data_IF_036092818560
#
_entry.id   IF_036092818560
#
_cell.length_a   1.000
_cell.length_b   1.000
_cell.length_c   1.000
_cell.angle_alpha   90.00
_cell.angle_beta   90.00
_cell.angle_gamma   90.00
#
_symmetry.space_group_name_H-M   'P 1'
#
loop_
_entity.id
_entity.type
_entity.pdbx_description
1 polymer ?
#
# COMPACT_ATOMS: atom_id res chain seq x y z
N UNK A 1 -6.52 -0.01 -22.80
CA UNK A 1 -7.24 1.04 -21.42
C UNK A 1 -8.16 -0.18 -21.07
N UNK A 2 -8.90 -1.19 -21.67
CA UNK A 2 -9.75 -2.20 -22.07
C UNK A 2 -9.51 -3.29 -20.56
N UNK A 3 -8.49 -4.12 -20.78
CA UNK A 3 -8.05 -4.29 -19.25
C UNK A 3 -7.41 -3.86 -17.92
N UNK A 4 -7.16 -2.42 -17.91
CA UNK A 4 -7.12 -2.41 -16.66
C UNK A 4 -8.36 -1.82 -15.61
N UNK A 5 -9.44 -1.27 -17.18
CA UNK A 5 -10.77 -0.89 -16.26
C UNK A 5 -11.64 -1.50 -15.79
N UNK A 6 -11.56 -3.14 -16.01
CA UNK A 6 -11.87 -3.78 -14.99
C UNK A 6 -11.13 -4.18 -14.19
N UNK A 7 -9.87 -3.90 -13.90
CA UNK A 7 -9.58 -5.01 -12.84
C UNK A 7 -9.58 -3.95 -11.54
N UNK A 8 -9.65 -4.77 -10.64
CA UNK A 8 -9.60 -4.44 -8.80
C UNK A 8 -8.75 -4.67 -8.27
N UNK A 9 -8.38 -3.67 -7.13
CA UNK A 9 -7.11 -3.43 -6.33
C UNK A 9 -7.57 -4.00 -4.85
N UNK A 10 -7.01 -5.13 -4.35
CA UNK A 10 -7.51 -5.59 -3.11
C UNK A 10 -6.56 -5.58 -2.05
N UNK A 11 -7.16 -5.28 -0.93
CA UNK A 11 -6.36 -5.22 0.29
C UNK A 11 -6.72 -6.36 1.68
N UNK A 12 -5.65 -6.41 2.58
CA UNK A 12 -6.26 -7.43 3.70
C UNK A 12 -7.53 -6.50 4.39
N UNK A 13 -8.46 -7.33 4.94
CA UNK A 13 -9.57 -6.86 4.71
C UNK A 13 -9.21 -5.77 6.20
N UNK A 14 -8.67 -6.78 7.26
CA UNK A 14 -8.36 -5.95 8.58
C UNK A 14 -7.43 -4.57 8.33
N UNK A 15 -7.63 -4.50 7.19
CA UNK A 15 -6.42 -2.91 7.32
C UNK A 15 -7.21 -2.02 6.02
N UNK A 16 -8.40 -2.50 6.03
CA UNK A 16 -8.86 -1.67 4.80
C UNK A 16 -9.30 -0.32 5.28
N UNK A 17 -10.17 -0.31 6.82
CA UNK A 17 -10.45 1.47 7.13
C UNK A 17 -8.61 2.03 7.24
N UNK A 18 -7.97 2.14 7.61
CA UNK A 18 -6.78 2.09 7.51
C UNK A 18 -6.89 3.29 6.43
N UNK A 19 -6.42 2.44 5.27
CA UNK A 19 -6.01 2.75 3.90
C UNK A 19 -6.98 3.85 3.75
N UNK A 20 -9.22 3.69 3.84
CA UNK A 20 -10.21 4.66 3.37
C UNK A 20 -9.62 5.55 4.15
N UNK A 21 -8.98 5.65 5.88
CA UNK A 21 -9.26 7.28 6.70
C UNK A 21 -8.22 7.94 6.13
N UNK A 22 -6.64 7.32 5.83
CA UNK A 22 -5.03 7.70 5.08
C UNK A 22 -5.51 8.73 3.76
N UNK A 23 -6.53 7.46 2.93
CA UNK A 23 -6.51 8.05 1.53
C UNK A 23 -7.39 9.28 1.78
N UNK A 24 -8.30 9.72 2.55
CA UNK A 24 -9.14 11.22 2.71
C UNK A 24 -8.41 11.82 3.39
N UNK A 25 -7.48 11.60 4.32
CA UNK A 25 -6.84 12.66 5.08
C UNK A 25 -5.33 13.04 4.57
N UNK A 26 -4.72 12.05 5.02
CA UNK A 26 -3.17 12.60 4.62
C UNK A 26 -2.60 12.52 2.68
N UNK A 27 -3.89 12.00 1.98
CA UNK A 27 -2.90 10.97 0.88
C UNK A 27 -4.36 11.88 -0.25
N UNK A 28 -4.37 12.27 -1.71
CA UNK A 28 -5.29 12.34 -2.31
C UNK A 28 -6.46 11.42 -2.94
N UNK A 29 -5.98 9.85 -2.70
CA UNK A 29 -6.84 8.98 -2.94
C UNK A 29 -6.06 7.94 -2.26
N UNK A 30 -7.26 7.23 -2.40
CA UNK A 30 -6.98 5.69 -1.77
C UNK A 30 -5.31 5.00 -2.08
N UNK A 31 -6.02 4.88 -3.76
CA UNK A 31 -4.78 4.44 -4.55
C UNK A 31 -3.23 5.18 -4.23
N UNK A 32 -3.19 6.35 -3.30
CA UNK A 32 -1.79 6.72 -3.37
C UNK A 32 -1.21 6.05 -1.95
N UNK A 33 -2.18 6.14 -0.71
CA UNK A 33 -1.58 5.32 0.26
C UNK A 33 -1.44 3.85 0.24
N UNK A 34 -1.78 3.41 -1.13
CA UNK A 34 -1.63 1.76 -1.23
C UNK A 34 -0.17 1.77 -2.13
N UNK A 35 0.02 2.75 -3.27
CA UNK A 35 1.45 2.92 -3.43
C UNK A 35 2.50 2.79 -2.82
N UNK A 36 2.19 3.97 -1.96
CA UNK A 36 3.17 3.81 -0.81
C UNK A 36 3.61 2.38 0.35
N UNK A 37 2.22 2.52 0.40
CA UNK A 37 2.46 1.02 1.12
C UNK A 37 3.03 -0.42 -0.02
N UNK A 38 3.00 -0.54 -1.48
CA UNK A 38 3.76 -1.15 -2.36
C UNK A 38 5.24 -1.00 -2.30
N UNK A 39 5.53 0.25 -2.29
CA UNK A 39 7.11 0.42 -2.38
C UNK A 39 8.04 0.05 -0.77
N UNK A 40 6.96 0.29 0.35
CA UNK A 40 7.61 -0.18 1.65
C UNK A 40 7.61 -2.01 1.58
N UNK A 41 6.70 -2.24 1.44
CA UNK A 41 6.60 -3.79 1.55
C UNK A 41 7.88 -4.32 0.36
N UNK A 42 8.04 -3.73 -0.80
CA UNK A 42 9.06 -4.15 -1.78
C UNK A 42 9.99 -4.15 -1.73
N UNK A 43 10.90 -2.82 -0.35
CA UNK A 43 12.02 -2.76 0.02
C UNK A 43 12.09 -3.44 0.96
N UNK A 44 11.59 -4.27 1.86
CA UNK A 44 11.77 -5.13 2.61
C UNK A 44 11.56 -6.13 1.91
N UNK A 45 11.56 -6.30 0.67
CA UNK A 45 11.81 -7.40 -0.34
C UNK A 45 10.60 -8.65 -0.11
N UNK A 46 9.45 -8.00 0.67
CA UNK A 46 8.27 -9.06 1.81
C UNK A 46 7.41 -9.16 0.70
N UNK A 47 6.45 -10.02 0.13
CA UNK A 47 5.54 -10.29 -0.89
C UNK A 47 4.30 -11.33 -0.09
N UNK A 48 3.76 -10.29 1.10
CA UNK A 48 2.50 -11.91 1.88
C UNK A 48 1.70 -11.98 1.44
N UNK A 49 1.20 -13.14 1.43
CA UNK A 49 -0.05 -13.74 1.03
C UNK A 49 -1.56 -12.92 1.64
N UNK A 50 -2.33 -12.92 1.10
CA UNK A 50 -3.85 -12.54 1.83
C UNK A 50 -4.83 -13.18 2.21
N UNK A 51 -5.53 -13.51 2.88
CA UNK A 51 -6.46 -14.86 3.39
C UNK A 51 -7.57 -14.20 3.09
N UNK A 52 -7.89 -12.43 3.94
CA UNK A 52 -9.39 -12.08 3.43
C UNK A 52 -8.65 -10.72 2.57
N UNK A 53 -9.74 -10.65 1.42
CA UNK A 53 -9.28 -9.65 0.48
C UNK A 53 -10.78 -8.23 0.79
N UNK A 54 -10.39 -7.31 0.50
CA UNK A 54 -12.04 -6.40 0.24
C UNK A 54 -11.17 -5.85 -0.72
N UNK A 55 -12.07 -5.41 -1.61
CA UNK A 55 -12.04 -4.21 -2.71
C UNK A 55 -11.33 -2.83 -1.95
N UNK A 56 -10.38 -1.91 -2.48
CA UNK A 56 -9.83 -1.16 -2.47
C UNK A 56 -10.32 0.27 -3.38
N UNK A 57 -10.02 -0.26 -4.92
CA UNK A 57 -10.39 0.57 -5.95
C UNK A 57 -9.92 -0.05 -7.53
N UNK A 58 -10.67 1.01 -7.74
CA UNK A 58 -10.49 0.15 -9.20
C UNK A 58 -8.94 0.36 -9.86
N UNK A 59 -8.45 -0.34 -10.48
CA UNK A 59 -7.24 -0.14 -11.33
C UNK A 59 -6.81 1.04 -12.24
N UNK A 60 -7.92 1.51 -12.63
CA UNK A 60 -7.71 2.33 -13.54
C UNK A 60 -7.41 3.94 -12.67
N UNK A 61 -7.82 4.08 -11.43
CA UNK A 61 -7.39 4.97 -10.80
C UNK A 61 -5.83 5.40 -10.39
N UNK A 62 -5.25 4.42 -10.80
CA UNK A 62 -3.18 4.46 -10.62
C UNK A 62 -3.06 5.34 -11.86
N UNK A 63 -2.41 6.31 -11.40
CA UNK A 63 -1.44 6.98 -12.44
C UNK A 63 -0.98 6.14 -13.71
N UNK A 64 -0.11 7.01 -14.89
CA UNK A 64 0.44 6.54 -15.29
C UNK A 64 2.25 6.23 -14.98
N UNK A 65 2.38 6.69 -13.98
CA UNK A 65 3.50 6.92 -13.01
C UNK A 65 3.77 5.96 -11.98
N UNK A 66 2.43 5.37 -11.39
CA UNK A 66 2.02 4.33 -10.86
C UNK A 66 2.26 2.87 -11.29
N UNK A 67 1.65 3.08 -12.58
CA UNK A 67 1.92 2.02 -13.54
C UNK A 67 3.23 1.67 -13.74
N UNK A 68 4.11 2.65 -14.21
CA UNK A 68 5.04 2.11 -14.88
C UNK A 68 6.44 1.73 -13.35
N UNK A 69 5.78 2.65 -11.95
CA UNK A 69 6.86 1.98 -10.66
C UNK A 69 6.42 0.41 -10.92
N UNK A 70 5.07 0.04 -10.66
CA UNK A 70 4.93 -1.36 -10.40
C UNK A 70 5.44 -2.07 -11.34
N UNK A 71 5.53 -1.73 -12.76
CA UNK A 71 5.86 -2.47 -13.61
C UNK A 71 7.30 -2.62 -13.42
N UNK A 72 8.06 -1.84 -12.67
CA UNK A 72 9.49 -1.72 -12.65
C UNK A 72 10.18 -2.54 -11.75
N UNK A 73 9.44 -2.83 -10.38
CA UNK A 73 9.04 -3.93 -9.20
C UNK A 73 9.12 -5.19 -10.01
N UNK A 74 7.75 -5.36 -10.49
CA UNK A 74 7.65 -6.96 -11.25
C UNK A 74 8.91 -6.95 -12.07
N UNK A 75 9.27 -6.08 -12.98
CA UNK A 75 10.53 -6.85 -14.10
C UNK A 75 11.21 -6.74 -13.28
N UNK A 76 12.06 -6.43 -11.51
CA UNK A 76 13.11 -6.70 -11.06
C UNK A 76 13.28 -7.76 -10.28
N UNK A 77 11.93 -8.26 -10.15
CA UNK A 77 11.82 -9.71 -9.60
C UNK A 77 11.70 -10.76 -10.36
N UNK A 78 10.68 -10.87 -11.87
CA UNK A 78 10.77 -11.47 -12.68
C UNK A 78 11.76 -11.87 -13.58
N UNK A 79 12.45 -10.58 -14.04
CA UNK A 79 13.17 -10.36 -14.77
C UNK A 79 12.32 -10.03 -16.71
N UNK A 80 11.17 -10.30 -16.24
CA UNK A 80 10.38 -9.68 -17.57
C UNK A 80 9.00 -8.73 -17.30
N UNK A 81 8.18 -8.52 -18.13
CA UNK A 81 7.20 -7.67 -18.22
C UNK A 81 6.29 -8.72 -18.18
N UNK A 82 5.25 -8.26 -16.69
CA UNK A 82 4.34 -9.50 -16.09
C UNK A 82 2.73 -8.54 -16.74
N UNK A 83 1.75 -9.40 -16.75
CA UNK A 83 0.35 -8.64 -17.01
C UNK A 83 -0.05 -7.75 -16.53
N UNK A 84 -0.69 -6.83 -16.05
CA UNK A 84 -1.65 -5.95 -15.64
C UNK A 84 -2.06 -6.89 -14.48
N UNK A 85 -3.05 -7.92 -14.95
CA UNK A 85 -2.76 -8.55 -13.62
C UNK A 85 -1.88 -9.34 -12.25
N UNK A 86 -1.28 -9.64 -13.34
CA UNK A 86 0.53 -10.16 -11.90
C UNK A 86 0.56 -9.22 -11.28
N UNK A 87 1.14 -8.03 -11.73
CA UNK A 87 1.82 -6.79 -11.81
C UNK A 87 0.66 -6.11 -10.48
N UNK A 88 -0.54 -6.49 -11.23
CA UNK A 88 -1.34 -6.19 -9.70
C UNK A 88 -1.53 -6.85 -8.43
N UNK A 89 -1.54 -8.13 -8.68
CA UNK A 89 -1.63 -9.29 -7.55
C UNK A 89 -0.10 -9.19 -6.95
N UNK A 90 1.26 -9.25 -7.34
CA UNK A 90 1.97 -8.66 -6.80
C UNK A 90 2.17 -7.65 -5.64
N UNK A 91 1.45 -6.60 -6.43
CA UNK A 91 1.24 -5.19 -5.48
C UNK A 91 0.56 -5.39 -4.37
N UNK A 92 -0.53 -6.05 -4.45
CA UNK A 92 -1.23 -6.27 -3.45
C UNK A 92 -0.79 -7.05 -2.49
N UNK A 93 0.12 -8.03 -2.54
CA UNK A 93 0.74 -8.82 -1.32
C UNK A 93 2.37 -7.63 -1.03
N UNK A 94 2.86 -6.57 -1.77
CA UNK A 94 3.80 -5.93 -1.06
C UNK A 94 3.54 -5.14 -0.56
N UNK A 95 1.74 -4.54 -0.79
CA UNK A 95 1.33 -3.31 -0.17
C UNK A 95 1.00 -4.01 1.81
N UNK A 96 0.55 -5.16 1.43
CA UNK A 96 0.33 -6.13 2.27
C UNK A 96 1.36 -5.79 3.57
N UNK A 97 2.27 -6.76 2.69
CA UNK A 97 3.50 -6.39 3.98
C UNK A 97 4.08 -5.11 4.37
N UNK A 98 3.88 -4.21 3.67
CA UNK A 98 4.48 -2.54 3.83
C UNK A 98 3.31 -2.09 4.98
N UNK A 99 2.00 -2.25 4.41
CA UNK A 99 1.33 -1.87 5.59
C UNK A 99 1.51 -2.59 7.15
N UNK A 100 1.73 -3.87 7.11
CA UNK A 100 1.49 -4.83 8.30
C UNK A 100 2.71 -4.07 8.92
N UNK A 101 4.16 -4.25 8.18
CA UNK A 101 5.34 -3.50 9.06
C UNK A 101 4.98 -2.09 9.57
N UNK A 102 4.72 -1.12 8.81
CA UNK A 102 4.28 0.19 9.35
C UNK A 102 3.57 0.25 10.62
N UNK A 103 2.38 -0.69 10.50
CA UNK A 103 1.36 -0.68 11.95
C UNK A 103 2.11 -1.25 12.60
N UNK A 104 3.54 -1.97 12.48
CA UNK A 104 3.69 -2.93 13.88
C UNK A 104 4.84 -2.25 14.32
N UNK A 105 5.60 -1.49 13.43
CA UNK A 105 6.82 -0.71 13.50
C UNK A 105 6.79 1.00 14.27
N UNK A 106 5.63 1.77 13.57
CA UNK A 106 5.51 2.36 13.33
C UNK A 106 3.87 3.41 13.77
N UNK A 107 3.37 2.88 13.27
CA UNK A 107 1.65 3.16 13.27
C UNK A 107 0.90 2.87 14.79
N UNK A 108 1.17 1.84 14.96
CA UNK A 108 0.33 0.70 16.25
C UNK A 108 -0.13 2.00 17.57
N UNK A 109 0.58 3.13 17.76
CA UNK A 109 0.06 4.00 18.78
C UNK A 109 -1.02 4.82 17.74
N UNK A 110 -1.32 5.15 16.96
CA UNK A 110 -2.29 5.79 16.22
C UNK A 110 -3.40 4.88 15.77
N UNK A 111 -3.49 3.48 15.95
CA UNK A 111 -4.05 2.52 15.62
C UNK A 111 -5.26 1.97 16.94
N UNK A 112 -6.39 1.72 17.09
CA UNK A 112 -7.59 1.01 17.19
C UNK A 112 -7.34 -0.58 16.40
N UNK A 113 -7.97 -1.52 17.75
CA UNK A 113 -8.71 -2.71 16.58
C UNK A 113 -10.14 -2.48 16.90
N UNK A 114 -11.17 -2.66 16.31
CA UNK A 114 -12.28 -2.98 16.41
C UNK A 114 -12.36 -4.51 16.59
N UNK A 115 -13.93 -4.66 17.14
CA UNK A 115 -14.43 -6.21 17.52
C UNK A 115 -14.45 -7.33 16.74
N UNK A 116 -13.90 -6.76 15.63
CA UNK A 116 -13.71 -7.74 14.15
C UNK A 116 -12.98 -7.70 13.38
N UNK A 117 -11.62 -6.96 14.53
CA UNK A 117 -10.27 -7.26 14.29
C UNK A 117 -9.49 -6.13 13.41
N UNK A 118 -10.18 -5.31 12.78
CA UNK A 118 -9.48 -3.97 11.69
C UNK A 118 -9.45 -3.11 12.48
N UNK A 119 -8.61 -2.43 11.95
CA UNK A 119 -7.46 -1.36 12.53
C UNK A 119 -8.35 -0.15 11.80
N UNK A 120 -8.33 0.30 12.42
CA UNK A 120 -8.64 2.32 12.50
C UNK A 120 -7.68 3.34 13.12
N UNK A 121 -8.10 4.68 12.24
CA UNK A 121 -7.16 5.47 12.94
C UNK A 121 -8.01 6.36 14.32
N UNK A 122 -6.57 6.69 15.20
CA UNK A 122 -7.08 6.56 16.53
C UNK A 122 -5.73 7.84 16.36
N UNK A 123 -6.31 8.92 17.11
CA UNK A 123 -5.60 10.32 17.74
C UNK A 123 -5.56 11.32 16.73
N UNK A 124 -4.10 12.27 16.91
CA UNK A 124 -3.70 13.05 16.39
C UNK A 124 -2.94 13.20 14.63
N UNK A 125 -3.86 13.55 13.36
CA UNK A 125 -3.54 13.62 12.35
C UNK A 125 -2.48 13.71 11.89
N UNK A 126 -2.34 15.31 12.79
CA UNK A 126 -0.22 15.45 12.59
C UNK A 126 0.73 14.51 13.14
N UNK A 127 0.39 14.56 14.18
CA UNK A 127 1.46 13.73 14.74
C UNK A 127 1.56 12.13 13.93
N UNK A 128 0.45 11.61 13.01
CA UNK A 128 0.74 10.63 12.47
C UNK A 128 1.22 10.73 10.93
N UNK A 129 0.77 12.13 10.86
CA UNK A 129 1.42 12.62 9.62
C UNK A 129 3.21 12.96 9.38
N UNK A 130 3.86 13.47 10.68
CA UNK A 130 5.10 13.46 10.82
C UNK A 130 5.88 11.97 11.19
N UNK A 131 4.71 10.90 11.79
CA UNK A 131 5.88 9.74 11.78
C UNK A 131 5.66 9.45 10.40
N UNK A 132 4.49 9.33 9.82
CA UNK A 132 5.18 8.93 7.76
C UNK A 132 6.13 9.46 6.93
N UNK A 133 6.18 10.70 7.31
CA UNK A 133 6.99 11.56 6.55
C UNK A 133 8.79 11.60 7.42
N UNK A 134 8.28 10.88 8.74
CA UNK A 134 10.10 10.34 9.38
C UNK A 134 10.33 9.08 8.58
N UNK A 135 9.23 8.43 8.45
CA UNK A 135 9.31 7.02 7.77
C UNK A 135 10.25 7.02 6.23
N UNK A 136 9.49 7.80 6.08
CA UNK A 136 9.81 8.27 4.45
C UNK A 136 11.18 8.53 4.34
N UNK A 137 12.12 9.80 5.32
CA UNK A 137 13.11 9.96 5.66
C UNK A 137 13.92 9.25 5.66
N UNK A 138 13.39 8.68 6.73
CA UNK A 138 14.94 7.56 6.98
C UNK A 138 15.14 6.64 5.98
N UNK A 139 14.04 6.37 5.45
CA UNK A 139 14.21 5.14 3.74
C UNK A 139 15.05 5.77 2.68
N UNK A 140 14.90 6.83 2.44
CA UNK A 140 15.60 7.69 2.04
C UNK A 140 17.41 7.61 2.25
N UNK A 141 17.40 7.55 3.13
CA UNK A 141 18.66 7.22 3.02
C UNK A 141 19.46 6.15 3.01
N UNK A 142 18.91 4.95 2.82
CA UNK A 142 19.25 3.52 2.43
C UNK A 142 19.50 3.34 1.00
N UNK A 143 18.84 4.44 0.27
CA UNK A 143 18.79 4.48 -1.57
C UNK A 143 18.43 5.73 -1.83
N UNK A 144 18.59 6.45 -2.88
CA UNK A 144 18.09 7.38 -3.84
C UNK A 144 16.62 6.79 -4.62
N UNK A 145 15.49 7.60 -4.49
CA UNK A 145 14.36 6.97 -5.68
C UNK A 145 14.64 7.52 -6.93
#
# INVERSE_FOLDING_TARGET
MGEIGQLRIYVAEKHFPVYQELGKTLFSQNSDFFIFCVFAGSRLNQANEISKKQELCRAVTLSEHDWISLKSIYFNNHGEVGTYKEITQLAEKYAHAGITHMIDNKLMEFLMQDEAERFHLKGNLNELQMKIMEYVLKSKEEAPF
#
